data_IF_095674233109
#
_entry.id   IF_095674233109
#
_cell.length_a   1.000
_cell.length_b   1.000
_cell.length_c   1.000
_cell.angle_alpha   90.00
_cell.angle_beta   90.00
_cell.angle_gamma   90.00
#
_symmetry.space_group_name_H-M   'P 1'
#
loop_
_entity.id
_entity.type
_entity.pdbx_description
1 polymer ?
#
# COMPACT_ATOMS: atom_id res chain seq x y z
N UNK A 1 -6.91 -10.84 -6.94
CA UNK A 1 -6.22 -11.59 -7.29
C UNK A 1 -5.44 -11.85 -5.91
N UNK A 2 -5.68 -13.17 -5.14
CA UNK A 2 -5.39 -13.90 -3.86
C UNK A 2 -3.67 -13.93 -3.79
N UNK A 3 -3.33 -13.37 -1.94
CA UNK A 3 -1.65 -12.77 -2.25
C UNK A 3 -1.05 -14.55 -1.88
N UNK A 4 0.07 -14.86 -2.65
CA UNK A 4 0.48 -16.58 -2.38
C UNK A 4 0.75 -16.68 -1.44
N UNK A 5 0.80 -17.67 -0.80
CA UNK A 5 1.19 -18.40 0.28
C UNK A 5 2.32 -19.25 0.04
N UNK A 6 3.59 -18.66 1.19
CA UNK A 6 4.19 -19.25 1.52
C UNK A 6 5.73 -19.00 1.24
N UNK A 7 5.89 -17.28 1.41
CA UNK A 7 6.88 -16.36 1.76
C UNK A 7 6.81 -15.94 2.59
N UNK A 8 7.64 -16.50 3.97
CA UNK A 8 7.37 -16.34 5.57
C UNK A 8 7.92 -14.93 5.90
N UNK A 9 8.60 -14.26 5.12
CA UNK A 9 8.76 -12.83 5.33
C UNK A 9 7.67 -11.61 4.74
N UNK A 10 6.49 -12.06 4.28
CA UNK A 10 5.32 -11.52 3.80
C UNK A 10 4.36 -12.06 4.35
N UNK A 11 3.97 -13.08 5.15
CA UNK A 11 3.06 -13.57 5.19
C UNK A 11 2.96 -12.72 6.31
N UNK A 12 3.40 -11.87 7.31
CA UNK A 12 2.37 -10.84 8.08
C UNK A 12 1.55 -9.89 7.20
N UNK A 13 2.53 -8.89 6.34
CA UNK A 13 1.56 -8.75 5.01
C UNK A 13 0.13 -9.21 4.80
N UNK A 14 0.53 -10.18 3.77
CA UNK A 14 -0.39 -10.83 3.25
C UNK A 14 -1.56 -11.54 4.44
N UNK A 15 -1.23 -11.29 5.89
CA UNK A 15 -2.47 -11.52 6.74
C UNK A 15 -3.32 -10.13 6.89
N UNK A 16 -2.28 -8.57 6.87
CA UNK A 16 -3.16 -7.49 6.52
C UNK A 16 -3.74 -7.56 5.88
N UNK A 17 -3.45 -7.68 3.98
CA UNK A 17 -4.53 -7.73 3.07
C UNK A 17 -5.66 -8.50 2.94
N UNK A 18 -5.43 -9.75 4.03
CA UNK A 18 -6.40 -10.63 3.78
C UNK A 18 -7.56 -9.94 4.87
N UNK A 19 -7.20 -9.53 6.09
CA UNK A 19 -8.24 -8.61 6.72
C UNK A 19 -8.68 -7.27 6.37
N UNK A 20 -8.10 -6.66 5.35
CA UNK A 20 -8.71 -5.61 4.84
C UNK A 20 -9.56 -6.00 3.84
N UNK A 21 -9.51 -7.07 2.89
CA UNK A 21 -10.18 -8.05 2.35
C UNK A 21 -11.75 -8.31 3.14
N UNK A 22 -11.77 -8.65 4.49
CA UNK A 22 -12.65 -9.12 5.60
C UNK A 22 -13.34 -7.87 5.88
N UNK A 23 -12.47 -6.61 6.20
CA UNK A 23 -13.07 -5.59 6.24
C UNK A 23 -14.07 -4.93 4.94
N UNK A 24 -13.81 -4.82 4.07
CA UNK A 24 -14.71 -4.58 3.12
C UNK A 24 -16.09 -4.98 2.80
N UNK A 25 -15.56 -6.70 3.16
CA UNK A 25 -16.80 -7.69 2.38
C UNK A 25 -18.07 -7.52 3.72
N UNK A 26 -17.61 -6.80 4.88
CA UNK A 26 -18.83 -6.55 6.37
C UNK A 26 -18.54 -5.09 5.91
N UNK A 27 -18.42 -4.55 5.43
CA UNK A 27 -19.14 -2.89 4.88
C UNK A 27 -18.00 -1.94 5.43
N UNK A 28 -16.78 -2.35 6.61
CA UNK A 28 -15.99 -1.30 7.32
C UNK A 28 -14.56 -0.73 6.21
N UNK A 29 -14.89 -0.03 5.19
CA UNK A 29 -14.34 0.82 4.51
C UNK A 29 -13.11 1.18 5.25
N UNK A 30 -13.31 1.93 6.09
CA UNK A 30 -12.47 3.07 6.70
C UNK A 30 -11.47 1.83 7.67
N UNK A 31 -11.55 1.08 8.30
CA UNK A 31 -10.76 0.11 8.77
C UNK A 31 -9.69 -0.37 7.40
N UNK A 32 -10.72 -0.65 6.37
CA UNK A 32 -10.29 -1.34 5.57
C UNK A 32 -8.93 -0.81 4.58
N UNK A 33 -9.20 0.55 4.53
CA UNK A 33 -7.80 1.24 4.16
C UNK A 33 -6.91 1.31 5.48
N UNK A 34 -7.51 1.20 6.30
CA UNK A 34 -5.99 1.16 7.51
C UNK A 34 -5.36 0.15 7.55
N UNK A 35 -5.71 -1.40 7.05
CA UNK A 35 -5.47 -2.00 7.10
C UNK A 35 -4.04 -2.23 5.83
N UNK A 36 -4.78 -1.30 4.68
CA UNK A 36 -4.05 -1.02 3.67
C UNK A 36 -2.79 -0.42 3.67
N UNK A 37 -2.86 1.14 4.32
CA UNK A 37 -1.89 1.80 5.16
C UNK A 37 -0.80 0.70 5.53
N UNK A 38 -1.65 -0.14 6.71
CA UNK A 38 0.02 -0.77 7.26
C UNK A 38 0.37 -1.48 6.51
N UNK A 39 0.07 -2.32 4.94
CA UNK A 39 0.74 -3.37 4.73
C UNK A 39 2.10 -2.46 3.82
N UNK A 40 1.60 -1.12 3.48
CA UNK A 40 2.59 -0.05 2.57
C UNK A 40 3.40 0.03 4.02
N UNK A 41 3.28 0.61 4.76
CA UNK A 41 4.19 0.98 5.88
C UNK A 41 5.08 -0.11 6.11
N UNK A 42 4.71 -1.35 5.92
CA UNK A 42 5.55 -2.56 5.92
C UNK A 42 6.31 -2.49 4.52
N UNK A 43 6.04 -2.03 3.62
CA UNK A 43 6.51 -2.17 2.30
C UNK A 43 7.80 -0.96 2.38
N UNK A 44 7.37 0.03 3.12
CA UNK A 44 8.59 1.25 3.13
C UNK A 44 9.78 0.96 3.96
N UNK A 45 9.28 0.41 5.05
CA UNK A 45 10.40 -0.19 6.22
C UNK A 45 11.21 -1.01 5.37
N UNK A 46 10.66 -2.31 5.04
CA UNK A 46 11.63 -3.43 4.62
C UNK A 46 12.15 -3.81 3.07
N UNK A 47 11.72 -2.80 2.08
CA UNK A 47 11.76 -2.72 0.59
C UNK A 47 12.75 -1.73 0.25
N UNK A 48 13.92 -2.21 0.06
CA UNK A 48 15.46 -1.41 -1.10
C UNK A 48 15.21 -0.95 -2.33
N UNK A 49 14.11 -0.03 -1.98
CA UNK A 49 13.40 1.11 -3.51
C UNK A 49 14.06 2.80 -3.18
N UNK A 50 14.73 2.72 -4.32
CA UNK A 50 15.47 4.39 -4.10
C UNK A 50 14.55 5.67 -4.01
N UNK A 51 14.65 6.30 -3.07
CA UNK A 51 13.69 7.50 -3.19
C UNK A 51 14.55 8.29 -4.16
N UNK A 52 13.95 8.94 -5.17
CA UNK A 52 14.37 9.83 -6.01
C UNK A 52 14.39 11.22 -5.92
N UNK A 53 14.05 11.62 -4.44
CA UNK A 53 13.78 13.05 -4.11
C UNK A 53 12.65 13.31 -4.86
N UNK A 54 12.22 15.25 -4.25
CA UNK A 54 10.79 15.43 -5.12
C UNK A 54 11.41 16.01 -6.58
N UNK A 55 12.58 16.39 -6.94
CA UNK A 55 12.42 16.80 -7.76
C UNK A 55 12.84 16.33 -9.17
N UNK A 56 12.94 15.15 -9.02
CA UNK A 56 13.88 13.95 -10.46
C UNK A 56 12.46 14.04 -10.92
N UNK A 57 11.94 14.13 -12.32
CA UNK A 57 11.18 13.84 -12.52
C UNK A 57 10.86 12.35 -13.33
N UNK A 58 9.69 11.89 -13.32
CA UNK A 58 9.27 10.34 -14.02
C UNK A 58 9.90 9.82 -14.84
N UNK A 59 10.13 10.58 -16.00
CA UNK A 59 11.39 10.11 -17.15
C UNK A 59 12.57 9.67 -16.72
N UNK A 60 13.45 10.50 -15.61
CA UNK A 60 14.46 10.41 -15.47
C UNK A 60 14.64 9.09 -14.52
N UNK A 61 13.94 9.06 -13.70
CA UNK A 61 13.44 7.95 -13.06
C UNK A 61 14.22 6.35 -13.34
N UNK A 62 15.14 5.71 -12.58
CA UNK A 62 15.23 4.37 -12.51
C UNK A 62 14.04 3.47 -12.06
N UNK A 63 13.95 1.97 -11.97
CA UNK A 63 13.18 1.03 -12.24
C UNK A 63 12.48 1.16 -10.46
N UNK A 64 13.84 1.14 -9.60
CA UNK A 64 13.12 1.18 -8.03
C UNK A 64 13.06 2.34 -7.88
N UNK A 65 13.73 3.81 -8.37
CA UNK A 65 12.41 4.75 -8.34
C UNK A 65 11.30 4.71 -8.80
N UNK A 66 10.85 4.11 -9.45
CA UNK A 66 9.62 3.93 -10.08
C UNK A 66 8.83 3.51 -8.80
N UNK A 67 9.46 2.29 -9.04
CA UNK A 67 8.57 1.57 -7.52
C UNK A 67 8.40 2.09 -6.04
N UNK A 68 9.50 3.01 -5.99
CA UNK A 68 9.18 4.05 -4.78
C UNK A 68 8.18 5.10 -4.80
N UNK A 69 8.15 5.59 -6.02
CA UNK A 69 6.84 6.72 -6.13
C UNK A 69 5.55 5.97 -6.40
N UNK A 70 5.19 5.09 -6.99
CA UNK A 70 3.92 4.28 -6.84
C UNK A 70 3.61 4.03 -5.52
N UNK A 71 4.76 3.23 -4.79
CA UNK A 71 4.40 3.08 -3.68
C UNK A 71 4.14 4.18 -2.71
N UNK A 72 5.21 5.23 -2.38
CA UNK A 72 4.63 6.74 -1.99
C UNK A 72 3.45 6.94 -2.22
N UNK A 73 3.19 7.65 -3.50
CA UNK A 73 1.40 7.58 -4.01
C UNK A 73 0.74 6.68 -2.96
N UNK A 74 0.77 5.57 -2.97
CA UNK A 74 -0.72 4.86 -2.26
C UNK A 74 -0.48 5.24 -0.76
N UNK A 75 0.77 5.01 -0.14
CA UNK A 75 0.75 5.65 0.92
C UNK A 75 0.10 6.56 1.61
N UNK A 76 0.15 7.87 0.45
CA UNK A 76 -0.08 9.19 0.50
C UNK A 76 -1.50 9.21 0.47
N UNK A 77 -2.19 8.55 -0.52
CA UNK A 77 -3.66 8.16 -0.79
C UNK A 77 -4.55 7.59 0.54
N UNK A 78 -3.86 7.06 1.15
CA UNK A 78 -4.16 6.34 2.52
C UNK A 78 -3.71 7.22 4.02
N UNK A 79 -3.63 8.46 3.68
CA UNK A 79 -3.13 8.92 4.98
C UNK A 79 -4.64 9.63 5.82
N UNK A 80 -5.41 10.41 5.20
CA UNK A 80 -6.90 10.46 5.45
C UNK A 80 -7.17 9.54 6.00
N UNK A 81 -7.38 8.24 6.02
CA UNK A 81 -7.85 7.45 6.62
C UNK A 81 -7.22 7.07 8.71
N UNK A 82 -6.29 7.63 8.38
CA UNK A 82 -5.47 8.25 9.62
C UNK A 82 -5.64 9.39 10.02
N UNK A 83 -5.34 10.28 9.55
CA UNK A 83 -5.43 11.91 9.85
C UNK A 83 -6.93 12.03 10.37
N UNK A 84 -7.14 12.88 11.13
CA UNK A 84 -8.19 13.97 11.23
C UNK A 84 -8.06 15.11 11.21
N UNK A 85 -6.67 15.67 10.15
CA UNK A 85 -6.72 16.95 9.97
C UNK A 85 -6.87 17.83 9.53
N UNK A 86 -7.00 19.22 9.33
CA UNK A 86 -7.49 20.44 8.42
C UNK A 86 -7.71 19.87 6.85
N UNK A 87 -7.08 19.15 6.58
CA UNK A 87 -6.59 18.72 4.88
C UNK A 87 -7.57 17.16 4.86
N UNK A 88 -7.52 16.30 5.69
CA UNK A 88 -7.93 14.92 5.46
C UNK A 88 -9.65 14.78 6.44
N UNK A 89 -9.94 15.63 7.17
CA UNK A 89 -10.86 15.80 8.39
C UNK A 89 -11.91 14.96 6.81
N UNK A 90 -12.87 15.64 6.19
CA UNK A 90 -13.60 15.91 5.22
C UNK A 90 -13.50 14.81 4.50
N UNK A 91 -12.54 13.93 4.44
CA UNK A 91 -11.94 13.01 3.10
C UNK A 91 -13.23 11.76 3.20
N UNK A 92 -14.06 11.29 2.43
CA UNK A 92 -15.31 10.12 2.28
C UNK A 92 -14.63 9.06 1.42
N UNK A 93 -14.59 7.87 2.42
CA UNK A 93 -13.65 6.91 1.49
C UNK A 93 -14.79 5.77 0.86
N UNK A 94 -15.29 5.75 0.32
CA UNK A 94 -16.46 4.85 -1.02
C UNK A 94 -15.89 3.53 -0.90
N UNK A 95 -16.18 2.46 -1.50
CA UNK A 95 -16.34 0.87 -1.55
C UNK A 95 -15.26 1.18 -2.48
N UNK A 96 -15.39 1.51 -3.94
CA UNK A 96 -14.37 1.85 -4.90
C UNK A 96 -12.94 1.88 -4.84
N UNK A 97 -12.81 2.99 -3.71
CA UNK A 97 -11.43 3.17 -3.52
C UNK A 97 -11.01 2.49 -3.03
N UNK A 98 -11.56 2.07 -1.74
CA UNK A 98 -10.96 0.71 -0.61
C UNK A 98 -10.54 -0.68 -1.66
N UNK A 99 -11.76 -0.56 -2.17
CA UNK A 99 -11.44 -2.37 -3.28
C UNK A 99 -9.68 -1.98 -4.20
N UNK A 100 -10.05 -0.37 -4.74
CA UNK A 100 -8.86 -0.28 -5.34
C UNK A 100 -7.51 0.24 -4.73
N UNK A 101 -7.61 0.69 -3.41
CA UNK A 101 -6.50 0.71 -2.99
C UNK A 101 -6.11 -0.51 -2.58
N UNK A 102 -6.70 -1.69 -2.02
CA UNK A 102 -6.13 -3.02 -1.57
C UNK A 102 -5.45 -3.60 -2.98
N UNK A 103 -6.38 -3.57 -3.72
CA UNK A 103 -5.90 -4.48 -5.66
C UNK A 103 -4.84 -3.84 -5.63
N UNK A 104 -4.23 -2.19 -5.83
CA UNK A 104 -3.33 -1.91 -6.46
C UNK A 104 -1.90 -2.47 -5.19
N UNK A 105 -2.68 -2.55 -4.21
CA UNK A 105 -1.16 -2.93 -2.84
C UNK A 105 -1.05 -4.29 -3.30
N UNK A 106 -2.23 -5.30 -3.11
CA UNK A 106 -1.53 -6.62 -3.56
C UNK A 106 -0.65 -6.67 -4.96
N UNK A 107 -1.38 -6.00 -5.52
CA UNK A 107 -0.27 -6.00 -6.97
C UNK A 107 0.92 -5.69 -6.64
N UNK A 108 1.49 -4.50 -5.75
CA UNK A 108 2.37 -3.69 -5.52
C UNK A 108 3.40 -4.57 -5.11
N UNK A 109 2.99 -5.71 -3.82
CA UNK A 109 3.80 -6.48 -2.60
C UNK A 109 3.93 -7.63 -4.21
N UNK A 110 3.38 -7.53 -5.30
CA UNK A 110 4.11 -9.05 -6.12
C UNK A 110 5.62 -8.27 -6.94
N UNK A 111 6.13 -6.87 -6.63
CA UNK A 111 7.31 -6.41 -7.02
C UNK A 111 8.17 -6.23 -5.87
N UNK A 112 7.72 -6.79 -4.98
CA UNK A 112 8.69 -6.49 -3.84
C UNK A 112 9.71 -7.80 -3.85
N UNK A 113 11.55 -7.55 -3.75
CA UNK A 113 12.35 -8.63 -4.76
C UNK A 113 12.07 -9.41 -3.37
N UNK A 114 12.13 -10.73 -3.49
CA UNK A 114 12.02 -12.21 -2.80
C UNK A 114 13.45 -12.09 -2.77
N UNK A 115 13.83 -12.30 -0.60
CA UNK A 115 15.23 -12.51 -0.16
C UNK A 115 15.63 -13.48 -0.89
N UNK A 116 15.62 -14.67 -1.60
CA UNK A 116 15.78 -15.48 -2.37
C UNK A 116 16.94 -15.51 -3.63
N UNK A 117 18.16 -14.68 -2.72
CA UNK A 117 19.50 -14.65 -3.47
C UNK A 117 19.66 -16.03 -3.32
#
# INVERSE_FOLDING_TARGET
MPYPLGDPERDEVGRTLREAQRLLTVGEIRASILEVRRALEWVRENVDWDNPGAKKQGSQCNQTERWWRIQDALYGQTCGALHNDAVTKDFKYDRAEAETLLAMTSALLRNVPGTSA
#
